data_IF_769565067556
#
_entry.id   IF_769565067556
#
_cell.length_a   1.000
_cell.length_b   1.000
_cell.length_c   1.000
_cell.angle_alpha   90.00
_cell.angle_beta   90.00
_cell.angle_gamma   90.00
#
_symmetry.space_group_name_H-M   'P 1'
#
loop_
_entity.id
_entity.type
_entity.pdbx_description
1 polymer ?
#
# COMPACT_ATOMS: atom_id res chain seq x y z
N UNK A 1 0.68 4.59 2.71
CA UNK A 1 1.59 3.12 2.14
C UNK A 1 3.07 3.22 2.38
N UNK A 2 3.38 3.33 1.22
CA UNK A 2 4.53 3.71 0.88
C UNK A 2 5.67 3.92 1.81
N UNK A 3 5.27 5.12 2.40
CA UNK A 3 6.19 5.77 3.96
C UNK A 3 6.51 4.57 4.59
N UNK A 4 5.50 3.61 5.11
CA UNK A 4 5.19 2.67 5.85
C UNK A 4 6.76 1.42 5.91
N UNK A 5 5.81 1.17 4.47
CA UNK A 5 7.20 0.13 4.20
C UNK A 5 8.50 0.52 3.74
N UNK A 6 8.88 1.53 3.57
CA UNK A 6 10.41 2.62 3.24
C UNK A 6 10.75 2.35 5.34
N UNK A 7 10.28 2.49 5.79
CA UNK A 7 10.38 2.28 7.24
C UNK A 7 10.80 1.56 7.82
N UNK A 8 10.50 0.46 7.47
CA UNK A 8 10.36 -0.98 7.84
C UNK A 8 11.48 -1.84 6.83
N UNK A 9 11.76 -1.54 5.85
CA UNK A 9 13.22 -1.66 5.09
C UNK A 9 14.20 -1.04 5.29
N UNK A 10 14.28 0.21 6.34
CA UNK A 10 15.40 0.99 6.78
C UNK A 10 15.61 0.55 8.23
N UNK A 11 14.74 -0.11 8.70
CA UNK A 11 14.53 -0.78 10.28
C UNK A 11 15.34 -2.05 9.78
N UNK A 12 15.19 -2.92 8.97
CA UNK A 12 15.55 -4.01 8.56
C UNK A 12 17.30 -3.81 8.40
N UNK A 13 17.17 -2.71 7.23
CA UNK A 13 18.82 -2.56 6.72
C UNK A 13 20.17 -2.29 7.51
N UNK A 14 19.29 -1.02 8.62
CA UNK A 14 20.40 -0.03 9.44
C UNK A 14 19.85 -0.13 11.03
N UNK A 15 19.03 -1.14 11.35
CA UNK A 15 18.19 -0.82 12.69
C UNK A 15 17.65 -0.10 13.23
N UNK A 16 17.76 1.27 12.64
CA UNK A 16 17.03 2.52 13.34
C UNK A 16 16.30 3.02 11.93
N UNK A 17 14.96 3.45 12.35
CA UNK A 17 14.56 3.29 13.56
C UNK A 17 14.31 2.01 13.96
N UNK A 18 13.75 1.30 15.62
CA UNK A 18 13.55 0.26 15.57
C UNK A 18 12.62 -0.33 14.93
N UNK A 19 12.46 -1.48 14.68
CA UNK A 19 11.35 -2.75 14.05
C UNK A 19 10.46 -2.48 14.21
N UNK A 20 9.30 -1.86 13.35
CA UNK A 20 7.95 -1.84 13.27
C UNK A 20 7.46 -2.90 14.01
N UNK A 21 6.68 -3.05 15.04
CA UNK A 21 5.46 -4.47 15.28
C UNK A 21 4.73 -4.56 14.29
N UNK A 22 4.35 -3.76 12.90
CA UNK A 22 3.47 -4.38 12.16
C UNK A 22 2.89 -3.39 11.25
N UNK A 23 3.08 -3.75 10.47
CA UNK A 23 2.52 -2.60 8.86
C UNK A 23 0.82 -2.77 8.74
N UNK A 24 0.60 -1.47 8.50
CA UNK A 24 -1.09 -1.36 8.35
C UNK A 24 -0.91 -0.24 6.88
N UNK A 25 -1.18 -1.17 5.95
CA UNK A 25 -1.29 -0.73 4.72
C UNK A 25 -2.28 -0.03 3.97
N UNK A 26 -3.01 0.51 4.45
CA UNK A 26 -4.15 0.94 3.36
C UNK A 26 -4.49 1.35 1.97
N UNK A 27 -4.83 1.30 0.82
CA UNK A 27 -4.76 1.36 -0.57
C UNK A 27 -3.26 2.03 -0.48
N UNK A 28 -2.34 0.76 -0.39
CA UNK A 28 -1.03 1.59 -0.88
C UNK A 28 -0.39 2.10 -1.53
N UNK A 29 0.33 2.82 -2.22
CA UNK A 29 1.09 3.14 -3.48
C UNK A 29 2.39 2.50 -3.55
N UNK A 30 2.72 1.54 -4.17
CA UNK A 30 3.43 0.37 -3.84
C UNK A 30 4.41 0.48 -5.24
N UNK A 31 4.09 0.74 -6.76
CA UNK A 31 4.29 0.55 -7.90
C UNK A 31 4.58 1.96 -8.63
N UNK A 32 4.75 2.11 -9.91
CA UNK A 32 4.99 3.15 -10.64
C UNK A 32 4.76 2.86 -11.97
N UNK A 33 3.81 1.45 -12.46
CA UNK A 33 3.52 1.11 -13.73
C UNK A 33 2.25 1.41 -13.40
N UNK A 34 1.79 2.68 -14.28
CA UNK A 34 0.58 2.99 -14.91
C UNK A 34 -0.35 3.14 -15.79
N UNK A 35 0.32 1.47 -15.90
CA UNK A 35 -0.68 0.99 -17.35
C UNK A 35 -1.11 -0.50 -16.58
N UNK A 36 -1.34 -0.45 -15.59
CA UNK A 36 -1.54 -2.11 -14.89
C UNK A 36 -3.02 -2.09 -15.27
N UNK A 37 -3.91 -3.26 -14.86
CA UNK A 37 -5.40 -3.11 -15.39
C UNK A 37 -6.09 -2.31 -14.27
N UNK A 38 -5.87 -1.82 -13.10
CA UNK A 38 -6.55 -1.00 -12.07
C UNK A 38 -6.19 0.19 -13.05
N UNK A 39 -5.44 0.57 -13.08
CA UNK A 39 -5.40 2.03 -13.68
C UNK A 39 -5.90 2.43 -14.92
N UNK A 40 -6.00 1.18 -15.82
CA UNK A 40 -6.66 1.66 -16.83
C UNK A 40 -7.93 1.51 -16.95
N UNK A 41 -8.87 0.68 -16.30
CA UNK A 41 -10.20 0.58 -15.48
C UNK A 41 -10.73 1.64 -14.61
N UNK A 42 -9.29 1.60 -13.68
CA UNK A 42 -9.86 3.55 -12.92
C UNK A 42 -9.59 4.46 -13.32
N UNK A 43 -8.85 4.93 -14.50
CA UNK A 43 -8.40 6.00 -14.87
C UNK A 43 -8.99 7.21 -14.70
N UNK A 44 -10.23 6.95 -14.47
CA UNK A 44 -11.24 8.35 -13.91
C UNK A 44 -12.09 8.08 -13.13
N UNK A 45 -11.42 7.41 -12.14
CA UNK A 45 -12.08 6.43 -11.08
C UNK A 45 -12.63 7.99 -9.77
N UNK A 46 -13.29 7.49 -8.84
CA UNK A 46 -14.06 8.30 -7.86
C UNK A 46 -12.67 8.48 -6.92
N UNK A 47 -12.38 9.87 -6.31
CA UNK A 47 -11.73 10.27 -5.16
C UNK A 47 -10.33 10.10 -5.71
N UNK A 48 -9.65 9.19 -6.75
CA UNK A 48 -8.32 9.30 -7.22
C UNK A 48 -8.42 8.43 -8.80
N UNK A 49 -7.55 9.55 -9.14
CA UNK A 49 -7.69 9.20 -10.73
C UNK A 49 -6.04 8.59 -11.18
N UNK A 50 -5.73 8.33 -12.30
CA UNK A 50 -4.39 7.85 -13.00
C UNK A 50 -3.16 8.90 -13.12
N UNK A 51 -4.20 10.22 -13.81
CA UNK A 51 -3.42 11.47 -13.77
C UNK A 51 -2.74 11.92 -12.33
N UNK A 52 -3.86 12.17 -11.51
CA UNK A 52 -3.46 12.47 -10.32
C UNK A 52 -2.19 11.77 -9.66
N UNK A 53 -2.30 10.33 -10.11
CA UNK A 53 -1.04 9.54 -9.53
C UNK A 53 0.07 10.27 -10.09
N UNK A 54 0.11 10.54 -11.82
CA UNK A 54 1.13 10.99 -11.85
C UNK A 54 1.91 12.16 -11.83
N UNK A 55 0.86 13.05 -11.41
CA UNK A 55 1.15 14.56 -11.04
C UNK A 55 1.92 14.64 -9.40
N UNK A 56 1.39 13.58 -8.78
CA UNK A 56 1.77 12.92 -7.37
C UNK A 56 3.19 12.50 -7.41
N UNK A 57 3.76 11.68 -8.37
CA UNK A 57 5.12 10.97 -8.53
C UNK A 57 6.12 11.93 -9.25
N UNK A 58 5.27 13.27 -10.31
CA UNK A 58 6.46 14.09 -10.37
C UNK A 58 6.51 15.01 -9.15
N UNK A 59 6.24 15.06 -8.68
CA UNK A 59 6.38 16.24 -7.05
C UNK A 59 6.90 15.43 -6.26
N UNK A 60 7.06 13.94 -6.53
CA UNK A 60 7.51 13.38 -4.82
C UNK A 60 8.92 13.10 -5.35
N UNK A 61 9.20 12.80 -6.87
CA UNK A 61 10.45 12.06 -7.49
C UNK A 61 11.18 13.15 -7.62
N UNK A 62 12.50 13.15 -7.32
CA UNK A 62 13.19 14.81 -7.37
C UNK A 62 13.74 14.23 -9.15
N UNK A 63 13.98 13.48 -9.39
CA UNK A 63 14.68 12.72 -10.95
C UNK A 63 13.99 11.22 -11.14
N UNK A 64 13.94 11.02 -12.83
CA UNK A 64 13.70 9.85 -13.04
C UNK A 64 14.62 8.25 -12.23
N UNK A 65 15.68 8.74 -11.85
CA UNK A 65 16.40 7.73 -11.32
C UNK A 65 16.02 7.60 -9.62
N UNK A 66 15.36 8.83 -9.06
CA UNK A 66 14.55 8.19 -7.99
C UNK A 66 13.68 7.45 -7.65
N UNK A 67 13.20 6.96 -9.26
CA UNK A 67 12.19 5.36 -9.66
C UNK A 67 12.33 4.47 -9.37
N UNK A 68 14.22 4.30 -9.78
CA UNK A 68 14.44 2.97 -9.06
C UNK A 68 14.62 2.86 -7.70
N UNK A 69 14.08 3.78 -6.52
CA UNK A 69 14.82 4.04 -5.13
C UNK A 69 13.44 3.16 -4.34
N UNK A 70 13.81 2.06 -3.62
CA UNK A 70 12.92 1.41 -3.09
C UNK A 70 12.27 2.02 -1.78
N UNK A 71 12.79 3.03 -1.41
CA UNK A 71 12.24 3.88 -0.80
C UNK A 71 11.50 4.98 -0.82
N UNK A 72 11.49 4.69 -2.08
CA UNK A 72 10.43 5.65 -2.96
C UNK A 72 9.13 4.85 -3.39
N UNK A 73 9.72 3.60 -4.18
CA UNK A 73 8.57 2.76 -4.77
C UNK A 73 9.22 1.72 -4.46
N UNK A 74 8.31 1.31 -3.16
CA UNK A 74 8.40 0.00 -2.52
C UNK A 74 8.61 -1.22 -3.40
N UNK A 75 8.05 -1.45 -4.61
CA UNK A 75 7.91 -2.16 -5.96
C UNK A 75 9.53 -3.08 -6.25
N UNK A 76 9.98 -2.12 -6.64
CA UNK A 76 11.73 -1.58 -6.28
C UNK A 76 12.73 -2.07 -5.93
N UNK A 77 12.23 -3.05 -4.70
CA UNK A 77 12.82 -3.54 -3.76
C UNK A 77 13.62 -4.85 -4.02
N UNK A 78 14.62 -5.40 -3.71
CA UNK A 78 15.15 -6.24 -4.45
C UNK A 78 14.97 -7.59 -3.45
N UNK A 79 14.15 -7.50 -2.46
CA UNK A 79 13.88 -7.95 -1.40
C UNK A 79 13.06 -7.46 -0.12
N UNK A 80 11.42 -8.18 -0.20
CA UNK A 80 10.58 -7.72 0.83
C UNK A 80 10.35 -8.70 1.65
N UNK A 81 11.20 -9.85 1.92
CA UNK A 81 11.13 -10.80 3.23
C UNK A 81 11.97 -10.20 4.65
N UNK A 82 11.61 -11.24 5.44
CA UNK A 82 11.81 -10.35 6.92
C UNK A 82 11.22 -9.02 7.24
N UNK A 83 10.25 -8.57 6.71
CA UNK A 83 10.02 -7.40 7.20
C UNK A 83 8.26 -7.61 8.34
N UNK A 84 8.55 -6.40 9.13
CA UNK A 84 7.05 -6.63 10.02
C UNK A 84 5.80 -7.20 9.13
N UNK A 85 5.00 -7.93 10.18
CA UNK A 85 3.80 -8.24 9.71
C UNK A 85 2.89 -7.48 8.93
N UNK A 86 2.38 -7.72 8.15
CA UNK A 86 1.64 -6.49 6.94
C UNK A 86 -0.04 -7.11 7.37
N UNK A 87 -0.84 -5.80 7.05
CA UNK A 87 -2.13 -5.77 6.90
C UNK A 87 -2.28 -4.71 5.52
N UNK A 88 -2.58 -5.44 4.34
CA UNK A 88 -2.55 -4.59 3.14
C UNK A 88 -4.05 -4.34 3.02
N UNK A 89 -4.83 -3.08 2.57
CA UNK A 89 -6.08 -3.34 2.48
C UNK A 89 -6.46 -2.82 1.12
N UNK A 90 -7.06 -2.92 -0.12
CA UNK A 90 -7.47 -2.77 -1.33
C UNK A 90 -8.31 -2.58 -1.81
N UNK A 91 -9.14 -1.72 -2.41
CA UNK A 91 -10.31 -1.06 -2.87
C UNK A 91 -10.65 -1.65 -4.43
N UNK A 92 -11.71 -1.73 -4.67
CA UNK A 92 -12.45 -2.25 -6.31
C UNK A 92 -12.15 -1.27 -7.21
N UNK A 93 -12.51 -0.34 -7.34
CA UNK A 93 -12.50 1.37 -7.66
C UNK A 93 -11.24 2.38 -7.72
N UNK A 94 -10.26 1.55 -7.54
CA UNK A 94 -8.83 2.03 -7.27
C UNK A 94 -7.65 1.95 -8.01
N UNK A 95 -7.14 2.95 -8.74
CA UNK A 95 -6.00 3.06 -9.45
C UNK A 95 -4.94 1.59 -8.78
N UNK A 96 -4.88 2.27 -7.73
CA UNK A 96 -3.91 1.43 -6.81
C UNK A 96 -4.14 0.07 -6.19
N UNK A 97 -5.45 -0.40 -6.60
CA UNK A 97 -5.40 -1.65 -6.63
C UNK A 97 -4.87 -2.62 -6.77
N UNK A 98 -4.23 -2.96 -8.16
CA UNK A 98 -3.03 -3.69 -8.34
C UNK A 98 -1.46 -3.40 -7.79
N UNK A 99 -1.29 -2.28 -7.63
CA UNK A 99 0.22 -1.94 -6.72
C UNK A 99 -0.06 -2.73 -5.07
N UNK A 100 -1.07 -2.27 -4.57
CA UNK A 100 -1.97 -2.90 -3.39
C UNK A 100 -1.72 -4.91 -3.57
N UNK A 101 -1.90 -5.24 -4.23
CA UNK A 101 -1.53 -6.34 -5.02
C UNK A 101 -0.56 -7.16 -5.00
N UNK A 102 0.75 -6.73 -5.70
CA UNK A 102 1.61 -6.93 -5.97
C UNK A 102 2.04 -6.97 -4.83
N UNK A 103 1.91 -5.85 -3.67
CA UNK A 103 2.64 -6.02 -2.93
C UNK A 103 2.60 -7.34 -1.78
N UNK A 104 1.60 -7.06 -1.70
CA UNK A 104 0.70 -8.81 -0.92
C UNK A 104 1.24 -9.63 -1.32
N UNK A 105 1.76 -10.04 -2.42
CA UNK A 105 1.86 -11.19 -3.11
C UNK A 105 3.43 -11.28 -3.02
N UNK A 106 3.87 -10.12 -2.95
CA UNK A 106 5.41 -10.25 -2.54
C UNK A 106 5.60 -10.68 -1.35
N UNK A 107 5.16 -9.77 -0.46
CA UNK A 107 5.48 -10.12 0.85
C UNK A 107 5.00 -12.05 1.33
N UNK A 108 4.23 -12.03 0.91
CA UNK A 108 3.84 -13.98 0.86
C UNK A 108 5.01 -14.50 0.39
N UNK A 109 5.11 -14.01 -0.74
CA UNK A 109 6.55 -14.54 -1.81
C UNK A 109 7.95 -14.90 -1.08
N UNK A 110 7.66 -13.48 -0.36
CA UNK A 110 9.29 -13.43 0.14
C UNK A 110 9.48 -13.70 1.82
N UNK A 111 8.42 -13.90 2.39
CA UNK A 111 8.15 -14.80 3.97
C UNK A 111 8.23 -13.62 4.78
N UNK A 112 7.63 -12.32 4.46
CA UNK A 112 6.74 -11.11 5.30
C UNK A 112 5.08 -11.87 5.19
N UNK A 113 5.19 -11.97 6.81
CA UNK A 113 3.37 -12.84 6.94
C UNK A 113 2.83 -11.08 6.67
N UNK A 114 1.48 -11.74 5.81
CA UNK A 114 0.65 -10.64 5.41
C UNK A 114 -0.71 -11.13 5.03
N UNK A 115 -1.81 -10.73 5.72
CA UNK A 115 -2.91 -10.33 5.48
C UNK A 115 -3.64 -9.08 4.55
N UNK A 116 -3.93 -9.88 3.21
CA UNK A 116 -4.63 -8.97 2.65
C UNK A 116 -6.21 -9.30 2.31
N UNK A 117 -6.37 -7.87 3.10
CA UNK A 117 -8.09 -7.83 2.52
C UNK A 117 -8.62 -6.87 1.46
N UNK A 118 -9.42 -7.65 0.58
CA UNK A 118 -9.85 -6.77 -0.88
C UNK A 118 -11.24 -6.13 -0.65
N UNK A 119 -11.91 -5.53 -1.10
CA UNK A 119 -12.91 -4.68 -0.77
C UNK A 119 -13.44 -4.48 -2.31
N UNK A 120 -14.25 -5.19 -2.80
CA UNK A 120 -14.18 -4.77 -4.30
C UNK A 120 -15.74 -3.73 -4.83
N UNK A 121 -16.45 -3.80 -3.80
CA UNK A 121 -17.23 -2.79 -4.11
C UNK A 121 -16.85 -0.89 -3.13
N UNK A 122 -15.58 -0.50 -3.34
CA UNK A 122 -15.20 0.37 -1.99
C UNK A 122 -14.40 1.21 -3.71
N UNK A 123 -14.29 2.43 -3.70
CA UNK A 123 -13.41 3.31 -3.69
C UNK A 123 -11.92 3.92 -3.33
N UNK A 124 -11.08 4.19 -3.66
CA UNK A 124 -9.72 4.84 -2.99
C UNK A 124 -10.17 5.62 -1.79
N UNK A 125 -9.45 5.28 -0.78
CA UNK A 125 -9.88 6.07 0.56
C UNK A 125 -11.19 6.19 0.91
N UNK A 126 -11.97 5.06 1.28
CA UNK A 126 -13.03 4.87 1.45
C UNK A 126 -12.91 4.65 3.29
N UNK A 127 -11.78 4.01 3.82
CA UNK A 127 -12.13 3.80 5.26
C UNK A 127 -11.93 4.99 5.76
N UNK A 128 -11.84 6.68 4.85
CA UNK A 128 -12.40 7.46 5.62
C UNK A 128 -13.41 8.46 5.87
N UNK A 129 -14.53 7.35 4.87
CA UNK A 129 -16.00 7.58 4.74
C UNK A 129 -16.91 6.47 6.22
N UNK A 130 -15.72 5.87 7.35
CA UNK A 130 -16.57 5.39 8.11
C UNK A 130 -17.74 5.71 9.25
N UNK A 131 -18.40 7.24 9.54
CA UNK A 131 -19.18 7.81 9.56
C UNK A 131 -20.56 7.35 8.91
N UNK A 132 -20.17 6.92 7.46
CA UNK A 132 -21.29 6.61 6.59
C UNK A 132 -21.86 5.51 5.85
N UNK A 133 -20.53 4.78 6.06
CA UNK A 133 -20.49 3.75 5.04
C UNK A 133 -20.31 2.68 6.26
N UNK A 134 -21.04 1.57 6.39
CA UNK A 134 -20.77 0.53 6.89
C UNK A 134 -20.02 -0.74 6.57
N UNK A 135 -19.32 -0.76 5.21
CA UNK A 135 -18.30 -1.12 4.56
C UNK A 135 -16.53 -1.01 5.54
N UNK A 136 -16.97 0.80 5.28
CA UNK A 136 -15.38 1.32 5.74
C UNK A 136 -15.28 1.11 7.57
N UNK A 137 -16.56 1.48 8.53
CA UNK A 137 -16.13 0.89 9.61
C UNK A 137 -16.16 -0.57 9.95
N UNK A 138 -16.84 -1.40 9.22
CA UNK A 138 -16.34 -2.92 9.31
C UNK A 138 -14.39 -3.44 8.55
N UNK A 139 -14.23 -2.59 7.86
CA UNK A 139 -12.68 -2.14 7.10
C UNK A 139 -12.06 -2.17 8.66
N UNK A 140 -12.06 -0.83 9.08
CA UNK A 140 -11.45 -0.29 10.18
C UNK A 140 -11.58 -0.84 11.49
N UNK A 141 -12.56 -2.19 11.49
CA UNK A 141 -12.10 -2.91 12.84
C UNK A 141 -12.07 -3.69 12.75
N UNK A 142 -11.71 -3.97 11.87
CA UNK A 142 -10.87 -5.26 10.99
C UNK A 142 -9.70 -5.14 10.88
N UNK A 143 -8.91 -4.03 10.99
CA UNK A 143 -7.67 -3.33 10.41
C UNK A 143 -7.04 -2.85 12.21
N UNK A 144 -8.06 -2.42 12.80
CA UNK A 144 -8.08 -2.32 14.14
C UNK A 144 -7.56 -3.76 15.23
N UNK A 145 -8.09 -4.44 14.72
CA UNK A 145 -8.26 -5.81 15.57
C UNK A 145 -6.79 -6.61 15.16
N UNK A 146 -6.52 -6.38 13.80
CA UNK A 146 -5.01 -7.00 13.64
C UNK A 146 -3.87 -5.36 14.43
N UNK A 147 -3.58 -4.52 14.21
CA UNK A 147 -3.15 -3.94 15.53
C UNK A 147 -3.45 -4.26 16.61
N UNK A 148 -4.15 -4.89 17.40
CA UNK A 148 -4.43 -5.25 18.90
C UNK A 148 -3.04 -6.61 18.88
N UNK A 149 -3.52 -7.28 17.79
CA UNK A 149 -2.83 -9.48 17.87
C UNK A 149 -1.94 -8.44 17.80
N UNK A 150 -1.22 -7.31 17.34
CA UNK A 150 0.60 -7.47 16.94
C UNK A 150 1.36 -6.59 18.03
N UNK A 151 0.17 -6.45 19.04
CA UNK A 151 1.00 -4.98 20.32
C UNK A 151 0.94 -5.41 21.46
#
# INVERSE_FOLDING_TARGET
GALAVAASLRAREFGDPPTPAGQFLLYPIAGRDFETDSYRENADGPLLTREDMRWFYERYLRSPVDAANPYAVPLEAADLGDLPPATVVTAGFDPLRDDGVALADRFEREGTPVEHRHYPAMAHGFCSLADGVATAETALAAVAADVRERL
#
